data_IF_813494443797
#
_entry.id   IF_813494443797
#
_cell.length_a   1.000
_cell.length_b   1.000
_cell.length_c   1.000
_cell.angle_alpha   90.00
_cell.angle_beta   90.00
_cell.angle_gamma   90.00
#
_symmetry.space_group_name_H-M   'P 1'
#
loop_
_entity.id
_entity.type
_entity.pdbx_description
1 polymer ?
#
# COMPACT_ATOMS: atom_id res chain seq x y z
N UNK A 1 -1.90 -16.25 -0.75
CA UNK A 1 -2.70 -14.97 -0.95
C UNK A 1 -2.04 -13.78 -2.40
N UNK A 2 -3.05 -13.67 -2.76
CA UNK A 2 -2.81 -12.91 -4.25
C UNK A 2 -2.49 -11.43 -3.83
N UNK A 3 -1.73 -11.08 -3.91
CA UNK A 3 -0.98 -9.57 -3.78
C UNK A 3 -1.53 -8.14 -5.23
N UNK A 4 -2.25 -7.67 -5.20
CA UNK A 4 -2.01 -6.73 -6.31
C UNK A 4 -1.36 -5.40 -5.81
N UNK A 5 -0.16 -5.31 -6.65
CA UNK A 5 0.91 -3.49 -6.40
C UNK A 5 0.58 -2.85 -7.70
N UNK A 6 -0.42 -1.83 -6.90
CA UNK A 6 -0.74 -0.67 -8.13
C UNK A 6 0.18 0.63 -8.15
N UNK A 7 1.34 -0.07 -9.07
CA UNK A 7 2.54 0.83 -8.80
C UNK A 7 2.29 2.38 -9.76
N UNK A 8 1.92 3.75 -8.70
CA UNK A 8 1.29 4.82 -9.53
C UNK A 8 2.97 6.37 -9.10
N UNK A 9 3.95 5.84 -10.11
CA UNK A 9 4.84 6.60 -10.64
C UNK A 9 4.96 7.44 -11.95
N UNK A 10 4.34 8.55 -11.82
CA UNK A 10 4.88 9.05 -12.80
C UNK A 10 6.13 9.27 -13.86
N UNK A 11 7.05 9.32 -13.34
CA UNK A 11 8.09 8.58 -14.26
C UNK A 11 9.27 7.66 -13.36
N UNK A 12 8.37 6.71 -13.72
CA UNK A 12 9.03 5.28 -13.13
C UNK A 12 10.36 5.04 -13.79
N UNK A 13 10.95 5.09 -14.67
CA UNK A 13 12.07 4.98 -15.52
C UNK A 13 13.32 6.08 -14.78
N UNK A 14 12.85 6.75 -14.41
CA UNK A 14 13.90 7.72 -13.34
C UNK A 14 13.92 7.95 -12.18
N UNK A 15 13.05 6.82 -11.72
CA UNK A 15 13.02 6.97 -10.17
C UNK A 15 14.04 5.76 -9.57
N UNK A 16 14.88 5.95 -8.68
CA UNK A 16 15.88 4.92 -8.06
C UNK A 16 15.12 4.34 -7.33
N UNK A 17 14.28 4.66 -6.79
CA UNK A 17 13.72 3.80 -5.63
C UNK A 17 12.44 2.97 -6.36
N UNK A 18 11.48 3.64 -6.67
CA UNK A 18 10.49 2.67 -7.13
C UNK A 18 10.30 2.07 -8.52
N UNK A 19 11.39 2.36 -9.05
CA UNK A 19 12.19 1.30 -10.03
C UNK A 19 12.53 0.15 -9.46
N UNK A 20 13.57 0.04 -8.34
CA UNK A 20 14.05 -0.82 -7.85
C UNK A 20 13.01 -2.05 -7.08
N UNK A 21 11.83 -1.18 -6.32
CA UNK A 21 11.51 -2.19 -5.81
C UNK A 21 10.39 -2.78 -6.73
N UNK A 22 10.29 -1.68 -7.73
CA UNK A 22 9.38 -3.31 -9.20
C UNK A 22 10.16 -4.06 -9.53
N UNK A 23 11.71 -3.59 -9.74
CA UNK A 23 12.13 -4.82 -10.10
C UNK A 23 12.73 -6.17 -9.11
N UNK A 24 12.92 -5.68 -8.23
CA UNK A 24 12.47 -7.31 -6.93
C UNK A 24 11.29 -7.38 -6.62
N UNK A 25 9.76 -6.76 -6.98
CA UNK A 25 8.59 -7.71 -6.87
C UNK A 25 8.63 -8.39 -8.18
N UNK A 26 8.95 -8.24 -9.15
CA UNK A 26 8.92 -8.77 -10.43
C UNK A 26 9.61 -10.34 -10.19
N UNK A 27 10.57 -10.54 -9.12
CA UNK A 27 10.83 -12.02 -9.25
C UNK A 27 9.81 -12.55 -7.94
N UNK A 28 8.77 -11.70 -7.85
CA UNK A 28 8.11 -12.87 -7.24
C UNK A 28 6.51 -13.10 -7.35
N UNK A 29 6.93 -12.93 -9.40
CA UNK A 29 5.27 -13.24 -10.04
C UNK A 29 4.31 -14.14 -9.52
N UNK A 30 4.69 -15.02 -8.76
CA UNK A 30 3.34 -16.30 -8.07
C UNK A 30 2.81 -16.17 -7.61
N UNK A 31 3.10 -14.81 -6.88
CA UNK A 31 2.21 -14.01 -5.34
C UNK A 31 1.95 -12.55 -5.27
N UNK A 32 2.35 -11.74 -6.77
CA UNK A 32 2.48 -10.13 -6.74
C UNK A 32 2.43 -10.40 -8.25
N UNK A 33 0.89 -9.51 -8.15
CA UNK A 33 0.75 -9.02 -9.91
C UNK A 33 1.25 -7.70 -9.68
N UNK A 34 2.20 -7.33 -10.14
CA UNK A 34 2.53 -5.78 -10.75
C UNK A 34 2.07 -5.04 -11.99
N UNK A 35 1.05 -3.60 -11.15
CA UNK A 35 0.41 -3.01 -12.23
C UNK A 35 1.00 -1.50 -12.72
N UNK A 36 1.19 -1.42 -13.29
CA UNK A 36 2.57 0.33 -13.86
C UNK A 36 1.00 1.00 -14.23
N UNK A 37 0.61 1.72 -13.29
CA UNK A 37 -0.68 2.61 -13.69
C UNK A 37 -0.45 3.46 -14.44
N UNK A 38 1.11 4.28 -14.58
CA UNK A 38 1.13 5.45 -15.57
C UNK A 38 1.54 4.62 -16.85
N UNK A 39 2.35 3.24 -16.90
CA UNK A 39 2.55 2.33 -18.15
C UNK A 39 1.61 2.05 -18.66
N UNK A 40 0.25 1.12 -18.10
CA UNK A 40 -0.70 1.07 -18.92
C UNK A 40 -1.76 2.37 -19.06
N UNK A 41 -1.57 3.47 -18.62
CA UNK A 41 -2.55 4.52 -18.89
C UNK A 41 -2.20 5.81 -19.17
N UNK A 42 -1.07 5.59 -20.34
CA UNK A 42 0.26 6.93 -20.81
C UNK A 42 -1.10 8.40 -20.82
N UNK A 43 -1.94 8.10 -21.90
CA UNK A 43 -3.54 9.07 -21.82
C UNK A 43 -4.02 9.23 -20.69
N UNK A 44 -3.94 8.89 -19.76
CA UNK A 44 -4.70 9.42 -18.69
C UNK A 44 -6.34 8.68 -18.52
N UNK A 45 -6.37 7.87 -19.22
CA UNK A 45 -8.24 7.20 -19.76
C UNK A 45 -7.88 5.86 -19.19
N UNK A 46 -8.93 5.78 -18.30
CA UNK A 46 -8.68 4.22 -17.41
C UNK A 46 -10.06 3.58 -17.98
N UNK A 47 -9.62 2.12 -18.37
CA UNK A 47 -10.29 1.16 -18.59
C UNK A 47 -10.61 0.51 -17.35
N UNK A 48 -12.06 1.47 -16.87
CA UNK A 48 -12.73 0.72 -15.67
C UNK A 48 -13.11 -0.46 -15.35
N UNK A 49 -13.66 -1.27 -16.08
CA UNK A 49 -13.85 -3.03 -16.13
C UNK A 49 -12.17 -3.60 -16.05
N UNK A 50 -11.41 -3.21 -16.82
CA UNK A 50 -10.04 -4.60 -16.19
C UNK A 50 -9.64 -4.00 -14.94
N UNK A 51 -9.87 -2.89 -14.24
CA UNK A 51 -9.55 -2.36 -13.29
C UNK A 51 -9.61 -3.04 -11.97
N UNK A 52 -11.37 -2.95 -12.25
CA UNK A 52 -12.11 -4.11 -11.12
C UNK A 52 -11.97 -5.33 -11.10
N UNK A 53 -11.83 -5.89 -12.36
CA UNK A 53 -11.24 -7.50 -12.25
C UNK A 53 -10.12 -7.35 -11.66
N UNK A 54 -8.77 -6.85 -11.85
CA UNK A 54 -7.92 -6.67 -11.36
C UNK A 54 -8.11 -7.07 -9.68
N UNK A 55 -8.76 -6.21 -9.55
CA UNK A 55 -9.32 -5.65 -7.90
C UNK A 55 -9.96 -7.15 -6.72
N UNK A 56 -10.61 -7.42 -8.12
CA UNK A 56 -11.52 -8.36 -7.66
C UNK A 56 -11.13 -9.99 -7.18
N UNK A 57 -9.77 -10.37 -8.09
CA UNK A 57 -8.89 -11.15 -7.98
C UNK A 57 -7.88 -10.98 -6.69
N UNK A 58 -7.60 -10.14 -6.42
CA UNK A 58 -6.46 -9.80 -5.49
C UNK A 58 -7.53 -10.12 -3.70
N UNK A 59 -6.21 -10.36 -2.91
CA UNK A 59 -6.64 -10.52 -1.51
C UNK A 59 -5.81 -9.16 -0.58
N UNK A 60 -4.91 -9.14 -0.87
CA UNK A 60 -4.39 -7.64 -0.87
C UNK A 60 -4.25 -6.76 -1.64
N UNK A 61 -4.16 -5.23 -1.69
CA UNK A 61 -4.18 -4.31 -2.54
C UNK A 61 -3.00 -3.35 -2.13
N UNK A 62 -1.77 -2.98 -2.44
CA UNK A 62 -0.76 -2.50 -2.37
C UNK A 62 -0.45 -0.95 -3.09
N UNK A 63 -0.54 0.29 -2.77
CA UNK A 63 -0.86 1.46 -2.98
C UNK A 63 0.83 1.51 -3.38
N UNK A 64 1.56 1.39 -4.23
CA UNK A 64 3.15 2.04 -4.46
C UNK A 64 2.98 3.56 -5.12
N UNK A 65 3.67 4.23 -4.59
CA UNK A 65 3.57 5.48 -4.99
C UNK A 65 4.49 6.58 -4.21
N UNK A 66 5.58 7.83 -5.25
CA UNK A 66 6.24 8.59 -4.36
C UNK A 66 5.46 9.74 -3.71
N UNK A 67 5.48 9.92 -2.18
CA UNK A 67 5.06 11.42 -1.80
C UNK A 67 4.96 12.35 -2.27
N UNK A 68 3.83 12.62 -3.04
CA UNK A 68 3.94 13.93 -3.99
C UNK A 68 3.17 15.29 -2.97
N UNK A 69 3.98 16.64 -2.78
CA UNK A 69 3.34 17.68 -2.00
C UNK A 69 2.15 16.85 -1.08
N UNK A 70 2.55 15.53 -0.50
CA UNK A 70 1.60 15.00 0.95
C UNK A 70 0.73 14.44 0.67
N UNK A 71 0.77 14.37 -0.43
CA UNK A 71 -0.02 13.21 -0.96
C UNK A 71 -0.31 12.36 -2.26
N UNK A 72 -1.26 11.97 -2.95
CA UNK A 72 -0.83 10.92 -4.07
C UNK A 72 -0.60 11.52 -5.56
N UNK A 73 0.02 10.82 -6.20
CA UNK A 73 0.26 11.42 -7.54
C UNK A 73 -1.14 11.53 -7.88
N UNK A 74 -1.39 12.41 -9.19
CA UNK A 74 -2.76 12.69 -9.59
C UNK A 74 -3.69 10.89 -10.34
N UNK A 75 -2.70 10.92 -11.17
CA UNK A 75 -3.51 9.64 -11.93
C UNK A 75 -3.43 8.23 -10.82
N UNK A 76 -3.15 8.37 -9.83
CA UNK A 76 -3.61 7.34 -8.72
C UNK A 76 -4.83 8.11 -7.77
N UNK A 77 -5.13 9.41 -7.73
CA UNK A 77 -6.22 9.81 -7.20
C UNK A 77 -7.68 9.61 -7.92
N UNK A 78 -7.25 10.03 -9.43
CA UNK A 78 -8.41 9.52 -10.63
C UNK A 78 -8.51 8.46 -10.57
N UNK A 79 -7.37 7.00 -10.22
CA UNK A 79 -7.90 6.02 -10.69
C UNK A 79 -8.69 5.92 -9.18
N UNK A 80 -8.79 5.99 -8.08
CA UNK A 80 -9.02 5.73 -6.38
C UNK A 80 -10.88 6.04 -6.96
N UNK A 81 -11.16 7.45 -7.66
CA UNK A 81 -12.20 8.30 -7.98
C UNK A 81 -13.18 7.50 -9.35
N UNK A 82 -12.61 6.90 -9.62
CA UNK A 82 -13.30 6.40 -11.02
C UNK A 82 -13.52 5.13 -11.04
N UNK A 83 -12.30 4.31 -10.35
CA UNK A 83 -12.30 3.03 -10.02
C UNK A 83 -13.58 2.13 -9.21
N UNK A 84 -13.41 2.92 -8.28
CA UNK A 84 -14.35 2.91 -6.90
C UNK A 84 -15.48 3.17 -6.94
N UNK A 85 -16.30 2.68 -8.04
CA UNK A 85 -17.88 3.46 -8.26
C UNK A 85 -18.43 3.17 -7.15
N UNK A 86 -19.88 4.09 -6.53
CA UNK A 86 -20.36 3.51 -6.02
C UNK A 86 -21.44 2.22 -6.00
N UNK A 87 -22.00 1.84 -7.32
CA UNK A 87 -22.42 0.96 -7.95
C UNK A 87 -21.61 -0.35 -8.17
N UNK A 88 -20.47 -0.49 -8.25
CA UNK A 88 -19.63 -1.62 -8.20
C UNK A 88 -19.33 -2.02 -6.36
N UNK A 89 -19.29 -0.86 -5.46
CA UNK A 89 -18.90 -1.28 -3.91
C UNK A 89 -20.09 -1.49 -3.49
N UNK A 90 -21.03 -1.23 -3.64
CA UNK A 90 -22.40 -1.33 -2.81
C UNK A 90 -23.88 -2.17 -3.12
N UNK A 91 -23.73 -2.01 -5.03
CA UNK A 91 -24.72 -2.56 -5.74
C UNK A 91 -24.60 -4.05 -5.98
N UNK A 92 -25.59 -4.42 -6.84
CA UNK A 92 -25.84 -5.98 -6.37
C UNK A 92 -24.30 -6.64 -6.90
N UNK A 93 -23.28 -7.82 -5.86
CA UNK A 93 -22.28 -7.67 -6.08
C UNK A 93 -21.45 -6.84 -5.44
N UNK A 94 -21.86 -6.02 -5.01
CA UNK A 94 -20.77 -5.17 -4.22
C UNK A 94 -19.94 -5.00 -3.46
N UNK A 95 -19.54 -6.52 -3.14
CA UNK A 95 -18.89 -7.12 -1.87
C UNK A 95 -17.35 -7.36 -2.40
N UNK A 96 -16.50 -6.74 -3.54
CA UNK A 96 -16.34 -7.12 -4.44
C UNK A 96 -14.65 -7.12 -3.72
N UNK A 97 -14.46 -5.96 -3.12
CA UNK A 97 -13.25 -5.42 -2.08
C UNK A 97 -13.44 -5.51 -0.34
N UNK A 98 -14.59 -5.67 -0.15
CA UNK A 98 -14.89 -5.76 1.28
C UNK A 98 -14.28 -6.98 2.27
N UNK A 99 -13.62 -6.70 3.46
CA UNK A 99 -12.74 -8.07 3.85
C UNK A 99 -11.26 -7.83 3.24
N UNK A 100 -11.14 -7.04 1.94
CA UNK A 100 -9.81 -7.26 1.71
C UNK A 100 -8.69 -6.12 2.14
N UNK A 101 -7.34 -6.73 2.32
CA UNK A 101 -6.18 -5.99 2.69
C UNK A 101 -5.44 -4.36 2.17
N UNK A 102 -5.39 -3.57 2.70
CA UNK A 102 -5.06 -2.35 1.67
C UNK A 102 -3.46 -1.77 2.91
N UNK A 103 -2.90 -1.76 1.76
CA UNK A 103 -1.52 -1.24 2.42
C UNK A 103 -0.74 -0.24 1.16
N UNK A 104 -0.24 0.74 1.91
CA UNK A 104 0.67 1.65 1.38
C UNK A 104 2.08 1.80 1.41
N UNK A 105 2.70 1.51 0.36
CA UNK A 105 4.05 1.69 -0.17
C UNK A 105 4.67 2.89 -0.48
N UNK A 106 5.53 3.57 0.36
CA UNK A 106 5.96 5.37 0.61
C UNK A 106 7.15 5.38 0.40
N UNK A 107 7.44 6.00 -0.68
CA UNK A 107 8.95 6.94 -1.15
C UNK A 107 8.19 8.40 -0.68
N UNK A 108 9.62 8.48 0.48
CA UNK A 108 9.67 10.09 0.83
C UNK A 108 10.71 10.83 0.76
N UNK A 109 10.55 11.91 -0.24
CA UNK A 109 11.86 12.37 -0.40
C UNK A 109 12.93 13.27 0.54
N UNK A 110 12.28 13.36 2.27
CA UNK A 110 12.83 14.10 3.07
C UNK A 110 13.20 13.26 4.24
N UNK A 111 14.19 13.11 4.73
CA UNK A 111 14.15 12.74 6.08
C UNK A 111 13.12 12.34 7.06
N UNK A 112 13.01 11.60 7.96
CA UNK A 112 12.03 10.69 8.69
C UNK A 112 11.50 11.80 9.75
N UNK A 113 12.42 12.54 10.33
CA UNK A 113 12.51 13.32 11.38
C UNK A 113 11.99 14.69 10.91
N UNK A 114 11.89 14.61 9.56
CA UNK A 114 11.14 16.36 9.39
C UNK A 114 9.31 15.82 9.06
N UNK A 115 9.11 14.81 9.10
CA UNK A 115 7.78 14.16 9.38
C UNK A 115 7.19 13.72 10.85
N UNK A 116 8.04 14.99 11.56
CA UNK A 116 7.18 14.02 12.69
C UNK A 116 6.56 15.48 13.79
N UNK A 117 6.10 15.41 15.12
CA UNK A 117 5.55 16.68 15.83
C UNK A 117 6.81 17.29 15.95
N UNK A 118 6.95 18.81 15.29
CA UNK A 118 7.88 19.85 15.91
C UNK A 118 9.05 19.19 15.17
N UNK A 119 9.11 18.39 14.06
CA UNK A 119 9.86 18.38 12.71
C UNK A 119 9.41 19.58 11.67
N UNK A 120 10.13 19.83 10.63
CA UNK A 120 9.76 21.07 9.36
C UNK A 120 8.92 20.51 8.84
N UNK A 121 8.15 19.74 8.51
CA UNK A 121 6.95 19.67 7.77
C UNK A 121 5.50 19.44 9.12
N UNK A 122 5.85 19.01 10.41
CA UNK A 122 5.11 18.82 11.79
C UNK A 122 3.46 17.80 11.63
N UNK A 123 3.95 16.89 10.79
CA UNK A 123 2.63 16.17 10.26
C UNK A 123 3.82 14.58 9.79
N UNK A 124 3.33 13.50 10.38
CA UNK A 124 3.44 12.49 10.29
C UNK A 124 3.02 12.21 8.99
N UNK A 125 3.46 10.59 8.44
CA UNK A 125 2.60 10.51 7.37
C UNK A 125 1.64 9.46 7.38
N UNK A 126 1.50 8.89 8.85
CA UNK A 126 0.19 8.34 9.43
C UNK A 126 -0.77 9.68 9.00
N UNK A 127 -0.79 10.87 9.44
CA UNK A 127 -1.80 12.02 9.42
C UNK A 127 -1.78 12.45 7.91
N UNK A 128 -0.84 12.49 6.75
CA UNK A 128 -0.90 12.97 5.48
C UNK A 128 -1.61 11.82 5.05
N UNK A 129 -2.08 10.54 5.28
CA UNK A 129 -2.24 9.36 4.52
C UNK A 129 -3.93 9.38 5.24
N UNK A 130 -4.36 10.15 6.15
CA UNK A 130 -5.88 9.87 6.50
C UNK A 130 -6.44 9.88 6.13
N UNK A 131 -6.65 10.25 4.55
CA UNK A 131 -7.61 10.15 3.64
C UNK A 131 -7.84 8.55 2.84
N UNK A 132 -6.51 8.15 2.99
CA UNK A 132 -6.53 6.80 2.50
C UNK A 132 -7.00 5.26 3.30
N UNK A 133 -6.74 5.95 5.00
CA UNK A 133 -7.11 5.75 5.98
C UNK A 133 -9.01 5.31 6.14
N UNK A 134 -9.38 6.74 5.88
CA UNK A 134 -11.19 6.97 5.74
C UNK A 134 -11.95 6.14 4.64
N UNK A 135 -11.16 6.51 3.40
CA UNK A 135 -11.50 5.08 1.98
C UNK A 135 -11.54 3.99 2.36
N UNK A 136 -10.21 3.64 2.80
CA UNK A 136 -10.10 2.26 3.24
C UNK A 136 -11.51 1.82 4.26
N UNK A 137 -11.93 2.22 5.30
CA UNK A 137 -12.33 2.28 6.54
C UNK A 137 -14.11 2.22 5.34
N UNK A 138 -14.60 3.10 4.87
CA UNK A 138 -15.62 2.80 4.03
C UNK A 138 -16.31 2.37 2.88
N UNK A 139 -14.76 1.60 2.50
CA UNK A 139 -15.30 0.43 1.80
C UNK A 139 -15.47 -0.94 1.97
N UNK A 140 -14.96 -1.01 3.57
CA UNK A 140 -14.74 -2.44 4.22
C UNK A 140 -13.28 -3.15 4.08
N UNK A 141 -12.39 -2.32 3.75
CA UNK A 141 -10.94 -2.75 3.49
C UNK A 141 -10.55 -2.52 4.75
N UNK A 142 -9.13 -3.25 4.96
CA UNK A 142 -8.30 -3.59 6.36
C UNK A 142 -6.88 -2.76 6.10
N UNK A 143 -6.99 -1.43 6.74
CA UNK A 143 -5.65 -0.72 6.41
C UNK A 143 -4.59 -1.80 7.62
N UNK A 144 -3.63 -2.02 6.33
CA UNK A 144 -2.21 -2.17 7.04
C UNK A 144 -0.82 -1.53 7.33
N UNK A 145 -0.19 -2.08 8.29
CA UNK A 145 0.49 -0.75 8.54
C UNK A 145 1.36 -0.55 7.45
N UNK A 146 1.70 0.33 7.02
CA UNK A 146 3.08 0.78 5.53
C UNK A 146 3.86 0.74 5.55
N UNK A 147 4.39 0.47 4.51
CA UNK A 147 5.63 0.46 4.07
C UNK A 147 6.50 1.83 3.77
N UNK A 148 6.94 2.33 4.52
CA UNK A 148 7.92 4.02 4.20
C UNK A 148 8.89 3.89 3.99
N UNK A 149 9.39 4.31 3.24
CA UNK A 149 11.12 4.61 2.94
C UNK A 149 11.76 6.29 2.46
N UNK A 150 12.02 6.57 3.26
CA UNK A 150 11.92 8.13 3.99
C UNK A 150 13.48 8.14 3.54
N UNK A 151 14.29 9.72 3.28
CA UNK A 151 15.31 9.98 2.79
C UNK A 151 15.86 10.04 1.08
N UNK A 152 14.67 9.51 0.84
CA UNK A 152 14.62 9.00 -0.80
C UNK A 152 15.47 9.66 -2.24
N UNK A 153 15.60 10.94 -1.94
CA UNK A 153 16.18 11.55 -2.60
C UNK A 153 17.86 11.61 -2.17
N UNK A 154 18.60 11.39 -1.22
CA UNK A 154 19.63 10.94 -1.17
C UNK A 154 20.05 9.97 -0.67
N UNK A 155 19.39 8.72 -0.47
CA UNK A 155 19.50 7.61 -0.32
C UNK A 155 20.78 6.75 -0.69
N UNK A 156 21.77 6.17 -0.16
CA UNK A 156 22.59 5.65 -0.79
C UNK A 156 21.99 3.87 -1.72
N UNK A 157 22.70 3.73 -2.87
CA UNK A 157 22.07 2.69 -3.66
C UNK A 157 22.21 1.54 -2.43
N UNK A 158 22.96 0.97 -1.33
CA UNK A 158 23.19 -0.09 -0.40
C UNK A 158 21.12 -0.22 0.07
N UNK A 159 21.07 1.15 0.38
CA UNK A 159 19.94 1.50 1.25
C UNK A 159 19.14 1.08 0.81
N UNK A 160 18.75 1.75 -0.27
CA UNK A 160 17.81 1.47 -1.49
C UNK A 160 17.34 0.03 -1.83
N UNK A 161 18.73 -0.59 -2.13
CA UNK A 161 18.68 -2.10 -2.29
C UNK A 161 17.94 -2.99 -1.14
N UNK A 162 18.76 -2.94 0.18
CA UNK A 162 17.85 -3.26 1.11
C UNK A 162 16.45 -3.08 1.20
N UNK A 163 16.11 -1.66 1.10
CA UNK A 163 14.60 -1.33 1.06
C UNK A 163 14.22 -2.10 0.73
N UNK A 164 13.94 -2.86 -0.94
CA UNK A 164 13.41 -3.28 -2.01
C UNK A 164 13.22 -5.16 -1.45
N UNK A 165 14.07 -5.40 -0.78
CA UNK A 165 14.02 -6.72 0.41
C UNK A 165 13.23 -6.55 1.05
N UNK A 166 13.19 -5.26 2.25
CA UNK A 166 12.35 -5.16 3.21
C UNK A 166 10.84 -5.43 2.84
N UNK A 167 10.39 -4.13 1.38
CA UNK A 167 9.14 -4.03 1.33
C UNK A 167 8.86 -5.40 0.84
N UNK A 168 9.47 -6.21 -0.10
CA UNK A 168 9.32 -7.62 -0.71
C UNK A 168 8.58 -8.42 0.57
N UNK A 169 9.16 -8.61 1.46
CA UNK A 169 8.97 -9.26 3.11
C UNK A 169 8.09 -8.75 3.70
N UNK A 170 7.49 -7.64 3.86
CA UNK A 170 6.66 -6.77 4.22
C UNK A 170 4.95 -6.74 4.07
N UNK A 171 5.09 -6.81 2.45
CA UNK A 171 3.86 -7.13 1.78
C UNK A 171 3.79 -8.59 1.65
N UNK A 172 4.60 -9.64 1.53
CA UNK A 172 4.49 -10.94 1.58
C UNK A 172 3.89 -11.28 3.02
N UNK A 173 3.87 -10.71 4.30
CA UNK A 173 4.18 -11.13 5.84
C UNK A 173 2.29 -11.60 5.77
N UNK A 174 2.11 -12.81 6.26
CA UNK A 174 1.05 -13.21 5.81
C UNK A 174 -0.39 -12.51 6.95
N UNK A 175 0.68 -12.09 8.45
CA UNK A 175 -0.26 -11.50 9.57
C UNK A 175 -0.16 -10.56 9.81
N UNK A 176 -0.18 -9.09 8.83
CA UNK A 176 0.15 -7.87 9.39
C UNK A 176 -0.29 -7.14 9.88
N UNK A 177 -1.42 -8.02 9.70
CA UNK A 177 -2.48 -6.98 11.06
C UNK A 177 -2.41 -6.78 12.38
N UNK A 178 -1.57 -5.95 13.31
CA UNK A 178 -1.25 -5.91 14.72
C UNK A 178 -2.66 -6.50 15.31
N UNK A 179 -3.69 -6.09 14.69
CA UNK A 179 -5.30 -6.82 15.53
C UNK A 179 -5.17 -8.04 15.58
N UNK A 180 -4.86 -8.88 14.47
CA UNK A 180 -4.87 -10.69 15.08
C UNK A 180 -3.17 -10.84 15.65
N UNK A 181 -2.04 -10.19 15.30
CA UNK A 181 -1.42 -10.66 16.31
C UNK A 181 -1.92 -10.47 18.15
N UNK A 182 -1.92 -9.00 17.93
CA UNK A 182 -3.29 -8.89 19.84
C UNK A 182 -4.20 -9.78 20.09
N UNK A 183 -5.00 -10.21 19.32
CA UNK A 183 -5.91 -11.21 19.87
C UNK A 183 -5.22 -12.48 19.94
N UNK A 184 -4.49 -13.08 19.19
CA UNK A 184 -3.67 -14.00 19.36
C UNK A 184 -2.66 -14.42 20.91
N UNK A 185 -2.08 -13.27 21.15
CA UNK A 185 -1.05 -12.98 22.60
C UNK A 185 -2.17 -12.64 23.66
N UNK A 186 -3.30 -12.55 23.51
CA UNK A 186 -4.22 -12.52 24.73
C UNK A 186 -4.36 -13.64 24.48
N UNK A 187 -5.12 -14.84 23.73
CA UNK A 187 -5.39 -16.22 23.95
C UNK A 187 -4.44 -16.91 24.34
N UNK A 188 -3.25 -16.69 24.08
CA UNK A 188 -1.50 -17.08 24.64
C UNK A 188 -2.10 -17.59 26.24
N UNK A 189 -1.64 -15.79 27.08
CA UNK A 189 -2.14 -15.54 28.27
C UNK A 189 -3.26 -16.11 28.97
N UNK A 190 -4.10 -15.86 28.57
CA UNK A 190 -5.69 -16.11 28.90
C UNK A 190 -5.46 -18.38 29.07
N UNK A 191 -4.56 -18.65 28.25
CA UNK A 191 -4.25 -20.40 28.01
C UNK A 191 -3.58 -20.71 30.11
N UNK A 192 -2.27 -19.57 29.27
CA UNK A 192 -1.21 -19.69 30.49
C UNK A 192 -1.99 -19.70 31.81
N UNK A 193 -2.81 -18.60 31.94
CA UNK A 193 -3.44 -18.38 33.25
C UNK A 193 -4.42 -19.51 33.56
N UNK A 194 -5.15 -19.89 33.03
CA UNK A 194 -5.66 -21.06 33.06
C UNK A 194 -5.08 -22.52 33.39
N UNK A 195 -3.82 -22.94 32.78
CA UNK A 195 -3.19 -23.99 33.13
C UNK A 195 -2.57 -23.83 34.54
N UNK A 196 -2.16 -22.24 34.80
CA UNK A 196 -1.51 -22.29 36.46
C UNK A 196 -2.25 -22.30 37.82
N UNK A 197 -3.87 -22.33 37.22
CA UNK A 197 -4.94 -22.64 38.44
C UNK A 197 -5.01 -24.50 38.66
#
# INVERSE_FOLDING_TARGET
MKTLVVVAHPNLQKSRVNKRWVEELKKHSGEVTVHELYGAYPQKVLDIGREQALLAECERLVLQFPLQWYSTPPLLKQWLDEVFTMAWLFGPGGKAVAGKELLLAISVGGAEETYEAGGLIGYTISELTRPLQAFANQIGMTMLPHFKFHGANQAADEQIESSAVRYVRHILTPELDPRIARVRMLNEMKQKMQASL
#
